data_IF_864774081323
#
_entry.id   IF_864774081323
#
_cell.length_a   1.000
_cell.length_b   1.000
_cell.length_c   1.000
_cell.angle_alpha   90.00
_cell.angle_beta   90.00
_cell.angle_gamma   90.00
#
_symmetry.space_group_name_H-M   'P 1'
#
loop_
_entity.id
_entity.type
_entity.pdbx_description
1 polymer ?
#
# COMPACT_ATOMS: atom_id res chain seq x y z
N UNK A 1 -11.76 6.49 -17.54
CA UNK A 1 -10.68 6.60 -15.84
C UNK A 1 -11.02 5.41 -15.62
N UNK A 2 -9.80 4.96 -14.89
CA UNK A 2 -10.03 3.45 -13.95
C UNK A 2 -10.74 3.47 -12.92
N UNK A 3 -11.87 2.89 -12.53
CA UNK A 3 -12.82 3.36 -11.76
C UNK A 3 -12.61 1.88 -10.90
N UNK A 4 -12.98 1.71 -9.76
CA UNK A 4 -12.89 0.85 -8.68
C UNK A 4 -13.95 0.88 -8.19
N UNK A 5 -14.56 -0.43 -9.03
CA UNK A 5 -16.10 -0.82 -7.95
C UNK A 5 -16.31 -1.58 -6.70
N UNK A 6 -16.72 -1.13 -5.51
CA UNK A 6 -17.10 -1.34 -4.32
C UNK A 6 -18.81 -1.71 -4.25
N UNK A 7 -18.69 -3.22 -4.62
CA UNK A 7 -19.94 -4.09 -4.30
C UNK A 7 -20.00 -4.95 -2.54
N UNK A 8 -20.93 -4.07 -2.08
CA UNK A 8 -21.64 -4.15 -0.86
C UNK A 8 -22.59 -5.02 -0.62
N UNK A 9 -23.30 -5.52 0.96
CA UNK A 9 -24.54 -5.35 1.09
C UNK A 9 -25.08 -4.70 2.05
N UNK A 10 -25.87 -3.89 1.81
CA UNK A 10 -26.84 -3.33 3.34
C UNK A 10 -27.23 -3.63 4.19
N UNK A 11 -26.49 -3.75 5.52
CA UNK A 11 -26.24 -4.24 6.82
C UNK A 11 -25.39 -5.26 6.84
N UNK A 12 -24.06 -5.51 5.79
CA UNK A 12 -23.38 -6.50 5.95
C UNK A 12 -21.87 -5.56 5.10
N UNK A 13 -20.81 -5.10 6.02
CA UNK A 13 -19.70 -4.37 5.72
C UNK A 13 -19.89 -2.82 5.29
N UNK A 14 -20.92 -2.65 5.62
CA UNK A 14 -21.21 -0.77 5.18
C UNK A 14 -20.15 -0.12 5.43
N UNK A 15 -19.94 -0.25 6.95
CA UNK A 15 -18.85 0.45 7.23
C UNK A 15 -17.79 0.13 7.10
N UNK A 16 -17.42 -1.13 6.86
CA UNK A 16 -15.73 -1.24 5.54
C UNK A 16 -15.93 -0.74 4.52
N UNK A 17 -16.91 -0.71 3.53
CA UNK A 17 -17.18 -0.12 2.47
C UNK A 17 -16.51 1.03 2.50
N UNK A 18 -17.45 1.73 3.42
CA UNK A 18 -17.35 3.31 3.42
C UNK A 18 -16.10 3.95 3.67
N UNK A 19 -15.18 3.06 4.55
CA UNK A 19 -13.90 3.31 4.61
C UNK A 19 -12.89 2.81 3.63
N UNK A 20 -12.86 1.51 2.64
CA UNK A 20 -12.25 1.20 1.79
C UNK A 20 -12.17 2.20 0.73
N UNK A 21 -13.76 2.97 0.42
CA UNK A 21 -13.88 3.96 -0.46
C UNK A 21 -13.24 5.22 -0.10
N UNK A 22 -13.33 5.52 1.12
CA UNK A 22 -12.48 7.00 1.27
C UNK A 22 -10.94 6.64 1.00
N UNK A 23 -10.05 5.55 1.96
CA UNK A 23 -8.77 5.51 1.70
C UNK A 23 -8.38 5.04 -0.02
N UNK A 24 -9.23 4.51 -0.76
CA UNK A 24 -8.84 4.43 -2.18
C UNK A 24 -8.82 5.39 -3.22
N UNK A 25 -9.98 6.19 -2.28
CA UNK A 25 -10.35 7.71 -3.05
C UNK A 25 -9.18 8.55 -2.78
N UNK A 26 -8.63 8.83 -1.87
CA UNK A 26 -7.44 9.40 -1.40
C UNK A 26 -6.26 8.84 -1.67
N UNK A 27 -5.95 7.60 -2.52
CA UNK A 27 -4.92 7.24 -3.07
C UNK A 27 -4.69 7.63 -4.38
N UNK A 28 -6.05 6.91 -5.31
CA UNK A 28 -6.36 6.99 -6.87
C UNK A 28 -7.39 8.25 -7.28
N UNK A 29 -7.84 8.74 -6.30
CA UNK A 29 -8.45 10.45 -6.73
C UNK A 29 -9.88 10.26 -6.05
N UNK A 30 -11.08 10.88 -6.51
CA UNK A 30 -12.21 10.87 -5.63
C UNK A 30 -13.30 10.35 -6.67
N UNK A 31 -12.73 10.51 -8.21
CA UNK A 31 -13.57 10.24 -9.06
C UNK A 31 -13.35 8.35 -9.72
N UNK A 32 -12.33 7.83 -9.15
CA UNK A 32 -11.94 6.22 -9.42
C UNK A 32 -12.28 5.28 -8.69
N UNK A 33 -13.13 6.04 -7.45
CA UNK A 33 -14.24 4.78 -6.81
C UNK A 33 -15.46 5.12 -6.79
N UNK A 34 -16.07 3.86 -6.95
CA UNK A 34 -17.57 3.95 -7.04
C UNK A 34 -18.40 2.48 -6.19
N UNK A 35 -18.73 3.46 -4.81
CA UNK A 35 -19.90 2.05 -4.30
C UNK A 35 -20.94 2.29 -4.32
N UNK A 36 -21.34 1.11 -4.37
CA UNK A 36 -22.68 0.93 -5.00
C UNK A 36 -23.58 1.47 -3.75
N UNK A 37 -24.87 1.62 -4.81
CA UNK A 37 -25.67 2.33 -3.91
C UNK A 37 -25.68 3.59 -3.13
N UNK A 38 -24.45 4.28 -2.84
CA UNK A 38 -24.60 5.42 -2.32
C UNK A 38 -23.63 6.69 -3.80
N UNK A 39 -23.00 6.23 -4.48
CA UNK A 39 -22.60 6.85 -5.56
C UNK A 39 -23.45 7.53 -6.57
N UNK A 40 -24.97 7.24 -6.37
CA UNK A 40 -25.79 7.57 -7.40
C UNK A 40 -26.50 9.02 -7.00
N UNK A 41 -26.39 10.35 -7.68
CA UNK A 41 -27.42 11.39 -7.94
C UNK A 41 -28.60 11.62 -7.62
N UNK A 42 -29.34 12.19 -6.93
CA UNK A 42 -30.58 12.15 -6.35
C UNK A 42 -31.40 12.79 -7.96
N UNK A 43 -32.63 11.83 -8.53
CA UNK A 43 -33.02 11.74 -8.85
C UNK A 43 -32.85 10.72 -11.11
N UNK A 44 -31.32 10.43 -10.60
CA UNK A 44 -31.08 9.26 -11.86
C UNK A 44 -31.64 8.20 -11.34
N UNK A 45 -31.65 7.54 -12.59
CA UNK A 45 -32.01 5.91 -13.00
C UNK A 45 -31.72 4.56 -12.76
N UNK A 46 -31.52 4.77 -10.97
CA UNK A 46 -30.41 3.67 -10.16
C UNK A 46 -30.17 2.60 -10.74
N UNK A 47 -31.08 1.93 -11.49
CA UNK A 47 -30.77 0.86 -12.40
C UNK A 47 -29.76 0.71 -13.57
N UNK A 48 -29.88 1.44 -13.88
CA UNK A 48 -29.24 2.18 -15.49
C UNK A 48 -28.00 2.65 -14.96
N UNK A 49 -27.71 3.21 -13.85
CA UNK A 49 -26.31 4.03 -13.71
C UNK A 49 -25.40 3.38 -12.97
N UNK A 50 -25.88 2.80 -12.17
CA UNK A 50 -25.24 1.29 -11.48
C UNK A 50 -24.44 0.07 -12.09
N UNK A 51 -25.17 -0.15 -13.53
CA UNK A 51 -24.93 -1.02 -14.33
C UNK A 51 -23.43 -0.40 -15.18
N UNK A 52 -24.17 0.76 -15.53
CA UNK A 52 -23.41 1.22 -16.92
C UNK A 52 -21.21 1.75 -15.40
N UNK A 53 -21.99 1.86 -14.60
CA UNK A 53 -20.64 2.12 -13.23
C UNK A 53 -20.60 1.03 -13.24
N UNK A 54 -20.67 -0.46 -13.32
CA UNK A 54 -19.65 -1.60 -13.07
C UNK A 54 -19.10 -1.64 -14.51
N UNK A 55 -19.82 -0.99 -15.86
CA UNK A 55 -19.04 -1.61 -16.85
C UNK A 55 -18.39 -0.35 -17.31
N UNK A 56 -17.78 0.33 -17.01
CA UNK A 56 -16.58 1.41 -17.03
C UNK A 56 -15.35 1.09 -16.09
N UNK A 57 -15.80 0.01 -14.90
CA UNK A 57 -14.66 0.06 -13.78
C UNK A 57 -13.84 -1.45 -14.20
N UNK A 58 -12.52 -1.23 -14.17
CA UNK A 58 -11.40 -2.09 -14.28
C UNK A 58 -11.39 -3.46 -13.30
N UNK A 59 -11.92 -3.09 -11.62
CA UNK A 59 -12.19 -3.57 -10.81
C UNK A 59 -13.25 -4.08 -10.41
N UNK A 60 -13.87 -4.62 -9.93
CA UNK A 60 -15.32 -4.54 -9.06
C UNK A 60 -14.55 -5.70 -7.65
N UNK A 61 -14.77 -4.79 -6.37
CA UNK A 61 -14.03 -5.79 -5.36
C UNK A 61 -15.86 -6.05 -4.66
N UNK A 62 -15.90 -7.31 -4.48
CA UNK A 62 -16.99 -7.75 -3.77
C UNK A 62 -16.77 -7.87 -2.44
N UNK A 63 -17.35 -7.07 -1.59
CA UNK A 63 -17.06 -6.98 0.08
C UNK A 63 -18.06 -8.25 0.49
N UNK A 64 -17.87 -9.41 1.21
CA UNK A 64 -18.34 -10.57 1.76
C UNK A 64 -18.53 -10.56 3.26
N UNK A 65 -19.16 -10.19 4.08
CA UNK A 65 -19.43 -10.24 5.45
C UNK A 65 -20.08 -11.74 6.09
N UNK A 66 -20.02 -12.00 6.90
CA UNK A 66 -20.77 -12.94 7.41
C UNK A 66 -22.19 -13.34 7.23
N UNK A 67 -23.18 -12.31 6.83
CA UNK A 67 -24.11 -12.63 6.71
C UNK A 67 -24.55 -12.13 4.91
N UNK A 68 -23.71 -12.04 4.10
CA UNK A 68 -23.58 -11.98 2.65
C UNK A 68 -24.55 -12.94 1.88
N UNK A 69 -23.80 -14.18 2.39
CA UNK A 69 -25.00 -15.13 1.66
C UNK A 69 -25.97 -15.85 2.59
N UNK A 70 -26.32 -15.29 3.02
CA UNK A 70 -27.60 -15.75 3.93
C UNK A 70 -28.28 -14.90 4.49
N UNK A 71 -28.63 -13.83 3.78
CA UNK A 71 -29.16 -12.46 3.71
C UNK A 71 -30.33 -12.66 3.51
N UNK A 72 -31.64 -12.21 3.68
CA UNK A 72 -32.79 -12.43 3.74
C UNK A 72 -33.16 -11.61 2.80
N UNK A 73 -34.31 -11.74 1.53
CA UNK A 73 -34.52 -10.98 0.43
C UNK A 73 -35.43 -10.20 1.10
N UNK A 74 -35.41 -9.03 1.16
CA UNK A 74 -36.81 -7.97 1.33
C UNK A 74 -38.01 -7.59 0.93
N UNK A 75 -38.31 -8.48 -0.14
CA UNK A 75 -39.50 -8.72 -0.24
C UNK A 75 -40.24 -10.42 0.03
N UNK A 76 -38.86 -10.87 0.14
CA UNK A 76 -39.37 -12.51 0.39
C UNK A 76 -38.26 -12.97 1.51
N UNK A 77 -38.63 -12.24 2.90
CA UNK A 77 -37.64 -12.94 4.27
C UNK A 77 -37.27 -14.57 4.21
N UNK A 78 -38.29 -15.21 3.22
CA UNK A 78 -38.14 -16.52 3.62
C UNK A 78 -37.27 -17.39 2.43
N UNK A 79 -36.34 -16.36 1.55
CA UNK A 79 -35.36 -16.35 0.92
C UNK A 79 -34.10 -15.75 1.02
N UNK A 80 -33.05 -16.45 0.54
CA UNK A 80 -31.72 -15.24 0.43
C UNK A 80 -31.93 -14.67 -0.71
N UNK A 81 -31.34 -13.15 -0.75
CA UNK A 81 -31.66 -12.44 -0.88
C UNK A 81 -30.64 -12.55 -2.87
N UNK A 82 -29.58 -13.03 -2.54
CA UNK A 82 -28.60 -13.78 -4.14
C UNK A 82 -29.72 -14.68 -4.55
N UNK A 83 -30.49 -15.48 -4.16
CA UNK A 83 -31.68 -16.66 -4.85
C UNK A 83 -32.62 -15.29 -5.69
N UNK A 84 -32.56 -14.58 -5.37
CA UNK A 84 -33.24 -13.20 -6.54
C UNK A 84 -32.17 -12.78 -7.62
N UNK A 85 -32.97 -12.64 -8.76
CA UNK A 85 -32.57 -12.66 -9.69
C UNK A 85 -32.27 -10.73 -10.00
N UNK A 86 -33.49 -10.21 -8.87
CA UNK A 86 -33.45 -8.67 -9.05
C UNK A 86 -33.02 -8.07 -7.78
N UNK A 87 -31.95 -8.70 -7.33
CA UNK A 87 -30.89 -8.73 -6.25
C UNK A 87 -29.75 -7.30 -6.47
N UNK A 88 -29.38 -6.37 -6.34
CA UNK A 88 -28.87 -5.31 -6.30
C UNK A 88 -26.75 -6.22 -6.83
N UNK A 89 -26.28 -7.05 -5.49
CA UNK A 89 -25.42 -7.06 -5.48
C UNK A 89 -25.09 -8.58 -6.48
N UNK A 90 -25.86 -9.11 -6.74
CA UNK A 90 -25.83 -10.51 -7.73
C UNK A 90 -25.70 -9.69 -8.48
N UNK A 91 -26.84 -9.13 -9.33
CA UNK A 91 -26.66 -8.02 -10.52
C UNK A 91 -25.44 -7.67 -11.09
N UNK A 92 -24.47 -6.58 -10.29
CA UNK A 92 -23.56 -6.11 -9.97
C UNK A 92 -22.47 -6.80 -10.01
N UNK A 93 -22.69 -8.08 -9.49
CA UNK A 93 -21.27 -9.26 -9.73
C UNK A 93 -21.54 -9.99 -11.34
N UNK A 94 -22.34 -10.40 -11.35
CA UNK A 94 -22.79 -10.94 -12.40
C UNK A 94 -22.80 -10.21 -14.14
N UNK A 95 -22.88 -8.98 -13.87
CA UNK A 95 -22.84 -8.14 -14.96
C UNK A 95 -21.23 -7.81 -15.20
N UNK A 96 -20.37 -7.43 -14.08
CA UNK A 96 -18.73 -7.61 -13.61
C UNK A 96 -18.17 -9.15 -14.48
N UNK A 97 -19.42 -9.69 -14.17
CA UNK A 97 -18.48 -11.46 -14.70
C UNK A 97 -18.48 -11.17 -15.79
N UNK A 98 -19.92 -11.37 -16.53
CA UNK A 98 -20.07 -10.95 -17.90
C UNK A 98 -19.58 -10.17 -18.77
N UNK A 99 -18.85 -9.14 -18.27
CA UNK A 99 -17.76 -7.94 -19.22
C UNK A 99 -16.45 -8.62 -18.74
N UNK A 100 -16.28 -9.21 -18.32
CA UNK A 100 -14.77 -9.92 -18.02
C UNK A 100 -13.98 -8.66 -17.28
N UNK A 101 -14.63 -8.07 -16.49
CA UNK A 101 -14.06 -7.64 -15.13
C UNK A 101 -13.20 -8.08 -14.08
N UNK A 102 -12.78 -7.44 -13.84
CA UNK A 102 -11.71 -8.25 -12.60
C UNK A 102 -12.66 -8.10 -11.32
N UNK A 103 -12.99 -9.22 -11.10
CA UNK A 103 -13.70 -9.44 -9.88
C UNK A 103 -12.63 -9.84 -8.47
N UNK A 104 -12.76 -8.94 -7.69
CA UNK A 104 -12.07 -9.49 -6.18
C UNK A 104 -12.75 -9.66 -4.89
N UNK A 105 -13.03 -10.97 -4.67
CA UNK A 105 -13.80 -11.53 -3.25
C UNK A 105 -13.03 -10.62 -1.95
N UNK A 106 -13.51 -9.98 -1.34
CA UNK A 106 -13.11 -9.42 0.17
C UNK A 106 -13.92 -9.99 1.17
N UNK A 107 -12.99 -10.87 1.74
CA UNK A 107 -13.50 -11.54 3.05
C UNK A 107 -13.63 -10.80 4.01
N UNK A 108 -14.18 -10.17 4.81
CA UNK A 108 -14.24 -9.46 6.00
C UNK A 108 -14.61 -10.31 7.65
N UNK A 109 -13.26 -10.26 7.74
CA UNK A 109 -13.06 -10.98 9.79
C UNK A 109 -12.98 -12.35 9.67
N UNK A 110 -13.05 -13.06 10.61
CA UNK A 110 -12.51 -14.25 11.23
C UNK A 110 -13.31 -15.65 10.66
N UNK A 111 -14.77 -14.68 10.97
CA UNK A 111 -16.17 -16.37 10.42
C UNK A 111 -16.14 -16.12 9.03
N UNK A 112 -15.86 -15.51 8.25
CA UNK A 112 -16.32 -15.57 6.96
C UNK A 112 -15.13 -16.27 6.34
N UNK A 113 -15.79 -17.44 5.72
CA UNK A 113 -15.40 -18.95 4.94
C UNK A 113 -15.16 -18.32 3.67
N UNK A 114 -14.32 -19.20 2.90
CA UNK A 114 -14.50 -19.12 1.33
C UNK A 114 -15.70 -19.61 0.91
N UNK A 115 -16.32 -18.69 0.04
CA UNK A 115 -17.49 -19.35 -0.69
C UNK A 115 -17.70 -20.53 -1.55
N UNK A 116 -18.22 -21.38 -1.02
CA UNK A 116 -19.04 -22.72 -1.93
C UNK A 116 -19.47 -22.27 -2.86
N UNK A 117 -19.00 -22.69 -4.14
CA UNK A 117 -19.88 -22.76 -5.44
C UNK A 117 -21.27 -23.06 -5.34
N UNK A 118 -21.34 -24.22 -4.80
CA UNK A 118 -22.73 -24.90 -4.45
C UNK A 118 -23.81 -24.21 -3.34
N UNK A 119 -22.86 -23.16 -2.93
CA UNK A 119 -23.86 -22.60 -1.56
C UNK A 119 -24.37 -21.51 -2.82
N UNK A 120 -23.57 -20.99 -3.99
CA UNK A 120 -24.09 -19.54 -4.51
C UNK A 120 -25.13 -20.26 -6.15
N UNK A 121 -25.65 -19.23 -6.36
CA UNK A 121 -26.67 -19.02 -7.82
C UNK A 121 -25.89 -19.74 -8.69
N UNK A 122 -26.44 -20.37 -9.44
CA UNK A 122 -25.15 -20.78 -10.78
C UNK A 122 -24.44 -19.59 -11.11
N UNK A 123 -25.14 -18.73 -11.42
CA UNK A 123 -24.13 -17.94 -12.50
C UNK A 123 -22.87 -16.81 -11.78
N UNK A 124 -23.59 -17.16 -10.18
CA UNK A 124 -22.49 -16.72 -9.09
C UNK A 124 -21.28 -17.06 -8.82
N UNK A 125 -21.14 -18.95 -9.19
CA UNK A 125 -20.52 -19.78 -9.20
C UNK A 125 -18.95 -19.76 -9.18
N UNK A 126 -18.70 -18.76 -10.33
CA UNK A 126 -17.59 -18.29 -10.51
C UNK A 126 -16.94 -17.49 -9.64
N UNK A 127 -17.29 -16.44 -9.05
CA UNK A 127 -17.19 -15.80 -7.67
C UNK A 127 -16.43 -16.44 -6.77
N UNK A 128 -16.67 -17.92 -6.44
CA UNK A 128 -16.09 -18.84 -5.28
C UNK A 128 -14.82 -19.49 -6.05
N UNK A 129 -14.45 -19.23 -7.51
CA UNK A 129 -13.18 -19.58 -8.18
C UNK A 129 -11.52 -18.81 -8.09
N UNK A 130 -12.89 -17.59 -8.25
CA UNK A 130 -11.83 -16.00 -7.82
C UNK A 130 -10.75 -16.05 -6.43
N UNK A 131 -9.84 -15.68 -7.14
CA UNK A 131 -9.15 -15.67 -5.18
C UNK A 131 -9.38 -14.49 -4.67
N UNK A 132 -9.02 -14.39 -3.01
CA UNK A 132 -10.06 -13.43 -2.69
C UNK A 132 -8.75 -13.30 -1.88
N UNK A 133 -8.84 -12.24 -1.02
CA UNK A 133 -8.27 -11.42 -0.28
C UNK A 133 -9.23 -11.40 1.40
N UNK A 134 -8.27 -11.02 2.20
CA UNK A 134 -9.23 -11.14 3.65
C UNK A 134 -8.60 -9.80 4.09
N UNK A 135 -10.56 -8.83 4.30
CA UNK A 135 -9.72 -7.43 5.18
C UNK A 135 -9.95 -7.40 7.10
N UNK A 136 -9.28 -7.03 7.22
CA UNK A 136 -9.40 -6.76 8.49
C UNK A 136 -9.11 -5.28 9.63
N UNK A 137 -10.33 -4.72 9.36
CA UNK A 137 -10.19 -3.78 9.86
C UNK A 137 -10.96 -2.75 11.26
N UNK A 138 -9.92 -4.15 11.71
CA UNK A 138 -10.43 -3.50 13.62
C UNK A 138 -9.28 -2.84 13.90
N UNK A 139 -9.25 -1.80 14.52
CA UNK A 139 -8.30 -0.80 15.09
C UNK A 139 -6.59 -0.70 13.92
N UNK A 140 -6.82 0.19 13.57
CA UNK A 140 -5.77 0.27 12.34
C UNK A 140 -5.90 -0.08 11.52
N UNK A 141 -6.94 -0.31 10.40
CA UNK A 141 -6.61 -0.69 9.90
C UNK A 141 -6.36 -0.44 8.06
N UNK A 142 -5.83 0.70 8.22
CA UNK A 142 -4.72 1.37 6.89
C UNK A 142 -3.82 0.42 6.23
N UNK A 143 -3.09 -0.20 6.86
CA UNK A 143 -2.31 -1.34 6.29
C UNK A 143 -3.05 -2.48 5.63
N UNK A 144 -3.89 -2.48 5.72
CA UNK A 144 -4.62 -3.78 4.92
C UNK A 144 -5.26 -2.94 3.87
N UNK A 145 -5.16 -2.01 3.99
CA UNK A 145 -6.09 -1.11 2.78
C UNK A 145 -4.87 -0.55 1.53
N UNK A 146 -3.77 -0.35 2.38
CA UNK A 146 -2.44 -0.19 1.86
C UNK A 146 -2.37 -0.92 1.01
N UNK A 147 -2.08 -2.41 1.44
CA UNK A 147 -1.49 -3.53 0.78
C UNK A 147 -2.53 -3.98 -0.28
N UNK A 148 -3.91 -3.60 -0.16
CA UNK A 148 -5.06 -4.16 -1.04
C UNK A 148 -4.64 -3.07 -2.17
N UNK A 149 -4.07 -1.70 -2.03
CA UNK A 149 -3.97 -0.90 -3.11
C UNK A 149 -2.84 -0.84 -3.97
N UNK A 150 -1.93 -1.34 -3.17
CA UNK A 150 -0.62 -2.14 -4.36
C UNK A 150 -0.69 -3.12 -4.87
N UNK A 151 -1.37 -4.65 -4.55
CA UNK A 151 -2.10 -5.10 -5.26
C UNK A 151 -2.58 -5.07 -6.57
N UNK A 152 -3.83 -4.09 -6.35
CA UNK A 152 -4.71 -3.23 -7.27
C UNK A 152 -3.94 -3.10 -8.32
N UNK A 153 -2.53 -1.77 -7.77
CA UNK A 153 -2.14 -1.39 -8.52
C UNK A 153 -0.83 -2.61 -9.75
N UNK A 154 -0.39 -3.81 -8.81
CA UNK A 154 0.26 -4.84 -9.25
C UNK A 154 -0.24 -5.57 -10.72
N UNK A 155 -1.89 -5.50 -10.25
CA UNK A 155 -2.81 -6.89 -11.30
C UNK A 155 -3.20 -5.45 -12.46
N UNK A 156 -3.62 -4.32 -12.22
CA UNK A 156 -4.57 -3.35 -13.17
C UNK A 156 -3.51 -2.05 -13.05
N UNK A 157 -2.06 -2.14 -14.35
CA UNK A 157 -1.68 -1.04 -14.46
C UNK A 157 -2.11 0.30 -15.33
N UNK A 158 -3.69 -0.07 -15.09
CA UNK A 158 -4.50 1.64 -15.33
C UNK A 158 -4.77 2.44 -13.96
N UNK A 159 -4.69 1.57 -12.96
CA UNK A 159 -4.49 2.42 -11.83
C UNK A 159 -2.82 3.28 -11.33
N UNK A 160 -2.15 2.84 -12.30
CA UNK A 160 -0.96 3.16 -11.72
C UNK A 160 -0.53 4.89 -11.54
N UNK A 161 -0.82 5.28 -12.97
CA UNK A 161 -0.98 6.89 -13.05
C UNK A 161 -2.01 7.75 -11.91
N UNK A 162 -2.61 6.77 -11.72
CA UNK A 162 -3.63 7.22 -10.14
C UNK A 162 -2.98 7.58 -9.04
N UNK A 163 -2.45 6.57 -8.48
CA UNK A 163 -1.57 6.15 -7.17
C UNK A 163 -0.66 7.70 -7.01
N UNK A 164 -1.40 8.14 -6.07
CA UNK A 164 -0.49 9.04 -5.35
C UNK A 164 0.18 8.71 -4.25
N UNK A 165 0.06 7.46 -3.66
CA UNK A 165 0.88 6.97 -2.68
C UNK A 165 2.11 5.96 -3.31
N UNK A 166 2.34 5.55 -4.65
CA UNK A 166 3.69 5.77 -5.34
C UNK A 166 5.05 6.73 -4.76
N UNK A 167 6.02 5.97 -4.15
CA UNK A 167 6.83 7.07 -3.97
C UNK A 167 7.09 7.87 -5.38
N UNK A 168 7.04 9.07 -5.27
CA UNK A 168 6.69 10.02 -6.36
C UNK A 168 8.33 10.13 -7.10
N UNK A 169 8.34 9.47 -8.01
CA UNK A 169 9.45 9.66 -8.73
C UNK A 169 9.60 11.11 -9.15
N UNK A 170 8.51 11.64 -9.57
CA UNK A 170 8.50 12.97 -10.37
C UNK A 170 8.51 14.07 -9.88
N UNK A 171 8.71 14.30 -8.32
CA UNK A 171 9.38 15.09 -7.61
C UNK A 171 11.00 15.09 -7.81
N UNK A 172 11.48 14.99 -8.43
CA UNK A 172 13.09 15.55 -8.92
C UNK A 172 12.48 16.18 -10.23
N UNK A 173 12.22 17.42 -9.72
CA UNK A 173 12.37 18.59 -11.04
C UNK A 173 12.06 19.99 -10.58
N UNK A 174 12.45 20.25 -9.60
CA UNK A 174 12.63 21.54 -9.24
C UNK A 174 14.14 21.70 -9.21
N UNK A 175 15.27 21.85 -9.63
CA UNK A 175 16.50 21.81 -9.17
C UNK A 175 16.46 23.43 -8.70
N UNK A 176 16.66 23.68 -7.56
CA UNK A 176 17.22 24.19 -6.75
C UNK A 176 19.35 23.70 -6.82
N UNK A 177 19.76 24.66 -7.01
CA UNK A 177 21.37 24.15 -7.15
C UNK A 177 21.94 23.63 -5.95
N UNK A 178 21.74 22.25 -5.69
CA UNK A 178 22.92 21.61 -4.57
C UNK A 178 23.52 20.66 -5.01
N UNK A 179 24.47 20.79 -4.53
CA UNK A 179 26.08 20.46 -4.74
C UNK A 179 25.71 18.50 -5.00
N UNK A 180 26.89 18.28 -5.65
CA UNK A 180 26.76 16.48 -5.44
C UNK A 180 27.08 15.84 -4.74
N UNK A 181 25.92 15.10 -4.20
CA UNK A 181 26.18 14.38 -2.66
C UNK A 181 27.53 13.14 -3.96
N UNK A 182 27.94 12.74 -2.99
CA UNK A 182 28.76 11.36 -3.65
C UNK A 182 27.69 10.07 -3.42
N UNK A 183 27.68 9.41 -4.50
CA UNK A 183 27.14 8.35 -4.63
C UNK A 183 28.27 7.34 -3.97
N UNK A 184 27.83 6.54 -2.94
CA UNK A 184 28.58 5.46 -2.42
C UNK A 184 28.35 4.43 -3.22
N UNK A 185 29.24 3.73 -4.33
CA UNK A 185 30.06 2.28 -4.69
C UNK A 185 30.40 0.93 -4.00
N UNK A 186 29.65 0.67 -3.76
CA UNK A 186 30.28 -0.75 -2.49
C UNK A 186 29.89 -2.10 -3.44
N UNK A 187 30.64 -2.36 -4.23
CA UNK A 187 31.34 -3.62 -5.05
C UNK A 187 32.32 -4.46 -4.65
N UNK A 188 32.12 -5.40 -3.87
CA UNK A 188 33.18 -6.37 -3.80
C UNK A 188 33.58 -6.41 -2.35
N UNK A 189 32.54 -6.26 -1.27
CA UNK A 189 32.65 -6.20 0.00
C UNK A 189 32.83 -7.88 0.52
N UNK A 190 33.20 -8.64 1.39
CA UNK A 190 33.57 -9.82 1.88
C UNK A 190 33.50 -9.45 3.31
N UNK A 191 32.13 -9.73 4.46
CA UNK A 191 32.14 -9.88 5.51
C UNK A 191 31.13 -8.50 6.03
N UNK A 192 29.54 -9.19 6.31
CA UNK A 192 28.36 -8.95 7.05
C UNK A 192 28.92 -7.55 8.01
N UNK A 193 27.80 -7.00 8.00
CA UNK A 193 27.70 -5.65 9.90
C UNK A 193 27.03 -7.05 10.35
N UNK A 194 27.33 -7.38 11.53
CA UNK A 194 26.60 -8.12 12.43
C UNK A 194 26.81 -7.29 14.21
N UNK A 195 25.59 -7.30 14.58
CA UNK A 195 25.04 -6.67 16.10
C UNK A 195 25.35 -8.66 16.97
N UNK A 196 26.13 -8.71 17.59
CA UNK A 196 26.03 -9.93 18.56
C UNK A 196 25.50 -9.34 19.82
N UNK A 197 24.01 -9.75 20.48
CA UNK A 197 23.71 -9.41 21.65
C UNK A 197 24.56 -9.98 22.71
N UNK A 198 25.17 -8.50 23.70
CA UNK A 198 26.08 -8.72 24.10
C UNK A 198 26.90 -7.22 24.65
N UNK A 199 27.94 -7.59 25.59
CA UNK A 199 28.83 -6.56 25.84
C UNK A 199 30.17 -6.51 24.98
N UNK A 200 29.70 -6.81 23.84
CA UNK A 200 30.69 -6.71 22.06
C UNK A 200 29.83 -6.01 21.36
N UNK A 201 29.90 -4.62 21.05
CA UNK A 201 29.50 -3.95 20.14
C UNK A 201 29.88 -3.94 18.35
N UNK A 202 29.20 -3.33 18.04
CA UNK A 202 29.15 -3.78 16.62
C UNK A 202 31.03 -3.93 16.04
N UNK A 203 30.70 -4.97 15.15
CA UNK A 203 31.78 -5.05 14.44
C UNK A 203 31.69 -4.99 12.87
N UNK A 204 32.83 -4.67 12.13
CA UNK A 204 32.94 -4.14 10.53
C UNK A 204 34.26 -4.89 10.28
N UNK A 205 34.10 -5.45 9.60
CA UNK A 205 35.12 -6.59 8.87
C UNK A 205 35.91 -5.61 7.72
N UNK A 206 36.53 -5.98 6.72
CA UNK A 206 36.93 -5.29 5.49
C UNK A 206 35.99 -4.81 4.98
N UNK A 207 36.32 -3.43 4.70
CA UNK A 207 35.93 -2.10 3.81
C UNK A 207 36.84 -1.62 2.81
N UNK A 208 35.86 -1.86 1.44
CA UNK A 208 36.85 -0.91 0.58
C UNK A 208 36.15 0.11 0.31
N UNK A 209 35.06 0.80 1.11
CA UNK A 209 34.44 2.38 0.15
C UNK A 209 34.32 3.36 1.99
N UNK A 210 33.88 4.50 1.73
CA UNK A 210 33.10 5.57 2.77
C UNK A 210 31.68 4.90 3.66
N UNK A 211 31.62 4.72 5.16
CA UNK A 211 30.56 4.09 5.48
C UNK A 211 30.32 4.74 6.39
N UNK A 212 28.89 4.57 6.63
CA UNK A 212 27.85 5.64 7.77
C UNK A 212 27.49 4.74 8.87
N UNK A 213 27.94 4.00 9.83
CA UNK A 213 27.83 3.50 11.17
C UNK A 213 26.69 4.41 12.38
N UNK A 214 26.56 5.15 11.78
CA UNK A 214 25.47 5.75 12.50
C UNK A 214 26.08 7.31 13.54
N UNK A 215 24.85 8.08 14.15
CA UNK A 215 25.34 8.88 14.68
C UNK A 215 24.83 7.99 16.37
N UNK A 216 26.34 8.60 17.09
CA UNK A 216 26.83 8.24 18.16
C UNK A 216 28.38 7.96 18.85
N UNK A 217 28.66 7.89 19.65
CA UNK A 217 30.09 7.96 19.86
C UNK A 217 30.84 6.40 19.29
N UNK A 218 32.15 6.48 18.94
CA UNK A 218 32.23 5.01 18.61
C UNK A 218 33.71 4.89 19.85
N UNK A 219 33.76 3.55 19.89
CA UNK A 219 35.00 3.43 20.99
C UNK A 219 34.96 1.87 20.15
N UNK A 220 36.46 2.51 19.59
CA UNK A 220 37.31 1.27 18.98
C UNK A 220 38.21 0.53 19.95
N UNK A 221 38.42 -0.72 19.06
CA UNK A 221 39.93 -1.23 20.03
C UNK A 221 40.62 -0.44 20.03
N UNK A 222 41.58 -0.56 21.65
CA UNK A 222 42.49 0.22 22.16
C UNK A 222 42.12 1.83 22.97
N UNK A 223 40.86 1.87 22.80
CA UNK A 223 40.48 2.81 23.75
C UNK A 223 40.29 4.39 23.38
N UNK A 224 40.51 4.26 21.93
CA UNK A 224 40.18 5.34 21.06
C UNK A 224 38.49 5.97 21.26
N UNK A 225 38.23 7.02 21.67
CA UNK A 225 36.95 7.74 21.59
C UNK A 225 36.75 8.54 20.52
N UNK A 226 35.86 8.96 19.89
CA UNK A 226 36.11 9.59 18.68
C UNK A 226 34.36 10.36 18.90
N UNK A 227 34.62 12.35 19.34
CA UNK A 227 33.62 12.64 19.58
C UNK A 227 33.56 14.06 18.45
N UNK A 228 32.12 14.37 17.96
CA UNK A 228 32.17 15.68 17.18
C UNK A 228 31.95 15.16 15.88
N UNK A 229 31.27 16.46 14.94
CA UNK A 229 30.83 16.66 13.63
C UNK A 229 31.94 16.37 12.45
N UNK A 230 31.58 15.72 11.69
CA UNK A 230 32.92 16.51 10.93
C UNK A 230 34.56 14.97 10.86
N UNK A 231 34.53 14.22 11.96
CA UNK A 231 35.68 13.47 12.39
C UNK A 231 35.47 12.13 11.51
N UNK A 232 37.02 12.16 10.67
CA UNK A 232 37.66 10.62 10.17
C UNK A 232 38.64 10.31 11.06
N UNK A 233 38.35 9.10 11.08
CA UNK A 233 39.39 8.10 11.61
C UNK A 233 39.95 7.23 10.72
N UNK A 234 41.53 6.89 10.40
CA UNK A 234 41.96 6.26 9.15
C UNK A 234 43.12 5.32 10.25
N UNK A 235 42.50 4.13 10.22
CA UNK A 235 43.50 2.88 10.75
C UNK A 235 44.71 2.26 9.99
N UNK A 236 45.36 2.69 9.26
CA UNK A 236 46.19 1.18 8.68
C UNK A 236 47.54 1.19 9.24
N UNK A 237 47.91 -0.09 8.90
CA UNK A 237 49.13 -0.73 9.27
C UNK A 237 50.21 -0.40 8.27
N UNK A 238 49.57 0.31 7.45
CA UNK A 238 50.60 0.54 5.96
C UNK A 238 50.89 2.32 6.45
N UNK A 239 52.73 2.99 6.84
CA UNK A 239 52.86 4.02 6.81
C UNK A 239 53.06 5.13 6.14
N UNK A 240 52.44 4.48 4.83
CA UNK A 240 52.81 5.64 3.53
C UNK A 240 51.40 6.16 2.68
N UNK A 241 50.64 6.39 3.28
CA UNK A 241 49.38 7.17 2.24
C UNK A 241 49.43 8.81 3.05
N UNK A 242 49.65 9.58 1.70
CA UNK A 242 49.25 10.91 2.46
C UNK A 242 47.84 11.40 2.98
N UNK A 243 47.35 11.99 4.17
CA UNK A 243 46.11 12.19 4.41
C UNK A 243 46.30 13.86 3.92
N UNK A 244 45.08 14.00 3.17
CA UNK A 244 44.68 15.72 3.09
C UNK A 244 43.68 16.01 3.11
N UNK A 245 43.23 16.68 3.67
CA UNK A 245 42.03 17.42 4.12
C UNK A 245 42.24 18.47 3.44
N UNK A 246 40.97 18.92 2.38
CA UNK A 246 40.14 19.95 2.43
C UNK A 246 39.25 20.53 3.25
N UNK A 247 39.43 21.46 4.38
CA UNK A 247 38.11 21.99 4.62
C UNK A 247 37.71 23.00 3.83
N UNK A 248 36.10 22.82 3.77
CA UNK A 248 35.44 23.97 2.76
C UNK A 248 35.24 24.78 3.82
N UNK A 249 35.02 26.45 3.31
CA UNK A 249 34.96 27.81 4.29
C UNK A 249 33.65 27.62 5.58
N UNK A 250 34.57 27.41 6.37
CA UNK A 250 33.60 27.51 7.48
C UNK A 250 32.01 28.50 8.19
N UNK A 251 30.93 28.56 8.25
CA UNK A 251 29.78 29.05 7.89
C UNK A 251 30.30 30.35 8.93
N UNK A 252 30.54 31.51 8.33
CA UNK A 252 30.09 32.65 9.22
C UNK A 252 29.48 32.67 9.97
N UNK A 253 30.01 32.83 11.35
CA UNK A 253 29.10 33.27 12.45
C UNK A 253 28.90 34.91 12.20
N UNK A 254 27.26 34.89 12.05
CA UNK A 254 26.57 36.04 11.89
C UNK A 254 26.70 36.84 13.37
N UNK A 255 27.39 37.53 13.60
CA UNK A 255 27.83 38.18 14.97
C UNK A 255 27.08 39.71 14.44
N UNK A 256 25.95 39.62 15.81
CA UNK A 256 26.39 40.97 15.98
C UNK A 256 24.30 41.75 15.43
N UNK A 257 23.27 41.07 16.19
CA UNK A 257 22.26 42.14 16.82
C UNK A 257 22.25 42.16 18.17
N UNK A 258 22.43 43.75 18.56
CA UNK A 258 22.60 43.98 20.01
C UNK A 258 21.48 43.79 20.89
#
# INVERSE_FOLDING_TARGET
>A
MPEIFINYRTGDGKDTAQRLKEALSDRFGKDSTFLAGASIPLGARYERDIINAVRRSCVLLALIGERWLDAPDRQRPDRRALDNEDDWVRREIEEALTCGILVVPLLLGRRVEQLDPKSLPPSLAELAECQYERLWLRDGGEREIARLGDRLVAQVPELAPLDTAAPSTERAGQESPHEPVPSVRNEGQRGGIGNLRGTVGTFVNESNAPMHTGSGDQIGTGGTKINGDGTTQVSTDYAHMPISHRFGPSPRRRDGER
#
